data_IF_181958873987
#
_entry.id   IF_181958873987
#
_cell.length_a   1.000
_cell.length_b   1.000
_cell.length_c   1.000
_cell.angle_alpha   90.00
_cell.angle_beta   90.00
_cell.angle_gamma   90.00
#
_symmetry.space_group_name_H-M   'P 1'
#
loop_
_entity.id
_entity.type
_entity.pdbx_description
1 polymer ?
#
# COMPACT_ATOMS: atom_id res chain seq x y z
N UNK A 1 -6.28 6.38 14.31
CA UNK A 1 -6.59 5.85 13.15
C UNK A 1 -5.57 5.08 12.73
N UNK A 2 -5.30 3.94 11.64
CA UNK A 2 -4.47 3.05 11.14
C UNK A 2 -3.97 3.33 9.79
N UNK A 3 -2.83 3.40 9.16
CA UNK A 3 -2.99 3.24 7.85
C UNK A 3 -1.82 2.36 7.31
N UNK A 4 -1.89 1.67 6.42
CA UNK A 4 -0.74 0.96 5.90
C UNK A 4 -0.31 1.30 4.80
N UNK A 5 0.79 0.97 4.90
CA UNK A 5 1.23 1.06 2.64
C UNK A 5 1.63 0.15 2.44
N UNK A 6 1.08 -0.75 1.46
CA UNK A 6 2.18 -1.69 0.87
C UNK A 6 2.59 -1.49 -0.21
N UNK A 7 4.04 -1.05 -0.65
CA UNK A 7 4.90 -0.52 -1.63
C UNK A 7 6.16 -1.64 -1.77
N UNK A 8 6.96 -1.62 -3.02
CA UNK A 8 8.57 -2.27 -3.29
C UNK A 8 9.27 -0.61 -2.89
N UNK A 9 8.87 0.87 -2.64
CA UNK A 9 10.08 1.63 -2.41
C UNK A 9 9.32 2.13 -0.71
N UNK A 10 9.78 1.24 0.31
CA UNK A 10 9.33 2.05 1.58
C UNK A 10 9.98 3.14 1.87
N UNK A 11 11.08 3.64 1.51
CA UNK A 11 11.71 4.75 1.58
C UNK A 11 11.94 6.23 0.91
N UNK A 12 10.84 6.00 -0.32
CA UNK A 12 9.96 7.05 -0.77
C UNK A 12 8.99 7.87 0.02
N UNK A 13 8.30 7.41 1.38
CA UNK A 13 7.51 7.68 2.57
C UNK A 13 8.47 8.58 3.84
N UNK A 14 9.27 8.25 3.63
CA UNK A 14 10.70 8.71 4.49
C UNK A 14 10.72 10.43 4.35
N UNK A 15 10.36 11.26 4.94
CA UNK A 15 10.98 12.79 5.29
C UNK A 15 8.96 13.27 4.82
N UNK A 16 8.60 13.47 4.22
CA UNK A 16 7.19 14.06 4.31
C UNK A 16 5.78 13.97 4.84
N UNK A 17 6.52 12.18 5.75
CA UNK A 17 5.42 12.10 6.54
C UNK A 17 6.62 12.05 7.84
N UNK A 18 7.54 12.37 8.11
CA UNK A 18 8.16 12.43 9.39
C UNK A 18 8.39 14.28 10.20
N UNK A 19 7.34 14.89 9.53
CA UNK A 19 7.27 16.61 9.71
C UNK A 19 6.05 17.13 9.56
N UNK A 20 6.22 18.32 10.70
CA UNK A 20 4.99 18.78 11.11
C UNK A 20 4.02 17.70 11.56
N UNK A 21 2.44 18.20 10.90
CA UNK A 21 1.55 17.94 11.69
C UNK A 21 1.44 16.19 11.32
N UNK A 22 1.72 15.32 10.80
CA UNK A 22 2.05 14.30 10.64
C UNK A 22 2.55 13.75 11.91
N UNK A 23 3.94 13.99 11.64
CA UNK A 23 5.25 13.88 12.67
C UNK A 23 4.04 13.43 13.88
N UNK A 24 4.18 15.02 14.16
CA UNK A 24 3.38 14.96 15.49
C UNK A 24 1.81 14.04 16.30
N UNK A 25 1.13 14.03 15.09
CA UNK A 25 0.10 12.91 15.43
C UNK A 25 0.59 11.48 15.29
N UNK A 26 2.03 10.85 14.72
CA UNK A 26 2.22 9.43 15.11
C UNK A 26 2.74 9.62 16.60
N UNK A 27 3.55 10.74 16.76
CA UNK A 27 4.44 10.75 18.32
C UNK A 27 3.10 10.49 19.67
N UNK A 28 2.21 11.17 19.06
CA UNK A 28 0.82 11.48 20.20
C UNK A 28 0.16 10.23 20.38
N UNK A 29 -0.05 9.48 19.20
CA UNK A 29 -0.42 7.96 19.00
C UNK A 29 -1.92 8.50 18.26
N UNK A 30 -2.22 9.42 17.53
CA UNK A 30 -3.55 9.61 16.99
C UNK A 30 -3.28 9.20 15.52
N UNK A 31 -2.16 8.92 14.90
CA UNK A 31 -2.11 8.10 13.82
C UNK A 31 -1.02 7.42 13.78
N UNK A 32 -1.29 5.56 13.96
CA UNK A 32 -0.38 4.87 13.45
C UNK A 32 -0.24 4.21 11.84
N UNK A 33 1.17 5.10 11.30
CA UNK A 33 1.47 4.93 9.88
C UNK A 33 2.30 4.02 9.59
N UNK A 34 1.78 2.86 8.74
CA UNK A 34 3.28 1.50 8.67
C UNK A 34 3.76 1.59 7.25
N UNK A 35 4.63 1.83 6.88
CA UNK A 35 5.19 1.37 5.62
C UNK A 35 5.93 0.22 5.31
N UNK A 36 5.01 -0.52 4.47
CA UNK A 36 5.73 -2.38 4.43
C UNK A 36 6.13 -2.74 2.79
N UNK A 37 7.18 -3.12 3.02
CA UNK A 37 7.42 -3.95 1.83
C UNK A 37 7.47 -4.89 1.11
N UNK A 38 6.88 -4.90 0.22
CA UNK A 38 5.90 -6.26 -0.51
C UNK A 38 7.13 -7.24 -0.88
N UNK A 39 8.11 -6.63 -1.19
CA UNK A 39 9.19 -8.04 -1.07
C UNK A 39 9.66 -9.12 0.27
N UNK A 40 8.79 -8.19 1.54
CA UNK A 40 9.35 -9.13 2.79
C UNK A 40 8.24 -10.24 2.59
N UNK A 41 7.10 -10.27 1.85
CA UNK A 41 5.92 -11.25 1.32
C UNK A 41 6.64 -12.35 0.08
N UNK A 42 8.04 -12.11 -0.10
CA UNK A 42 8.45 -13.57 -1.27
C UNK A 42 9.31 -14.71 -0.79
N UNK A 43 9.31 -15.44 -1.31
CA UNK A 43 9.75 -16.64 -0.94
C UNK A 43 10.84 -17.19 -1.55
N UNK A 44 11.06 -17.00 -2.64
CA UNK A 44 12.60 -17.24 -3.16
C UNK A 44 14.21 -16.40 -2.79
N UNK A 45 14.85 -16.60 -3.38
CA UNK A 45 16.25 -16.64 -3.24
C UNK A 45 16.52 -14.81 -3.52
N UNK A 46 15.57 -14.18 -4.60
CA UNK A 46 15.80 -12.88 -5.44
C UNK A 46 14.48 -11.70 -4.78
N UNK A 47 14.04 -12.12 -3.97
CA UNK A 47 12.86 -11.91 -3.61
C UNK A 47 11.55 -11.13 -4.83
N UNK A 48 11.48 -11.56 -5.60
CA UNK A 48 11.08 -11.38 -6.98
C UNK A 48 9.67 -11.24 -6.37
N UNK A 49 9.06 -10.30 -6.92
CA UNK A 49 7.27 -9.42 -7.21
C UNK A 49 6.86 -9.38 -8.17
N UNK A 50 7.73 -9.66 -9.02
CA UNK A 50 6.78 -9.60 -10.28
C UNK A 50 6.95 -10.93 -11.90
N UNK A 51 6.05 -11.16 -12.63
CA UNK A 51 6.72 -11.77 -13.44
C UNK A 51 5.21 -11.50 -14.84
N UNK A 52 5.44 -12.20 -16.04
CA UNK A 52 5.39 -11.74 -17.24
C UNK A 52 3.96 -11.67 -17.49
N UNK A 53 3.52 -10.45 -17.64
CA UNK A 53 1.61 -11.02 -18.21
C UNK A 53 1.28 -12.21 -19.59
N UNK A 54 0.44 -12.88 -18.82
CA UNK A 54 -0.36 -14.11 -19.88
C UNK A 54 -0.74 -13.46 -21.01
N UNK A 55 -0.36 -13.95 -22.30
CA UNK A 55 -0.73 -13.74 -23.63
C UNK A 55 0.32 -12.51 -24.27
N UNK A 56 1.42 -12.36 -23.23
CA UNK A 56 2.73 -11.74 -23.76
C UNK A 56 2.31 -10.00 -23.97
N UNK A 57 2.83 -9.67 -24.39
CA UNK A 57 3.38 -7.67 -24.33
C UNK A 57 4.58 -7.32 -23.56
N UNK A 58 4.85 -6.09 -23.75
CA UNK A 58 5.88 -5.54 -22.69
C UNK A 58 5.71 -5.41 -21.26
N UNK A 59 6.38 -5.45 -20.94
CA UNK A 59 6.54 -4.73 -18.94
C UNK A 59 6.48 -6.29 -18.39
N UNK A 60 5.79 -6.03 -17.28
CA UNK A 60 5.98 -6.83 -15.67
C UNK A 60 4.46 -6.42 -15.04
N UNK A 61 4.13 -7.11 -14.65
CA UNK A 61 3.16 -7.35 -13.44
C UNK A 61 3.01 -7.66 -12.20
N UNK A 62 2.69 -6.70 -11.08
CA UNK A 62 3.12 -7.77 -9.98
C UNK A 62 2.92 -9.40 -9.98
N UNK A 63 3.27 -10.03 -9.18
CA UNK A 63 3.06 -11.57 -8.84
C UNK A 63 1.65 -11.40 -7.88
N UNK A 64 0.46 -12.34 -7.90
CA UNK A 64 0.18 -12.19 -6.83
C UNK A 64 0.01 -12.78 -5.53
N UNK A 65 1.01 -13.74 -5.35
CA UNK A 65 1.13 -14.41 -4.31
C UNK A 65 1.46 -13.46 -3.21
N UNK A 66 2.58 -13.26 -3.81
CA UNK A 66 3.26 -11.63 -2.53
C UNK A 66 1.99 -10.44 -2.13
N UNK A 67 0.95 -10.37 -3.04
CA UNK A 67 0.11 -8.88 -2.81
C UNK A 67 -1.10 -10.11 -1.54
N UNK A 68 -1.22 -11.35 -2.01
CA UNK A 68 -2.55 -11.92 -1.62
C UNK A 68 -2.41 -12.18 0.03
N UNK A 69 -0.46 -12.86 -0.14
CA UNK A 69 -0.01 -12.66 1.33
C UNK A 69 -0.26 -11.70 2.08
N UNK A 70 0.02 -10.44 1.37
CA UNK A 70 0.57 -9.19 2.24
C UNK A 70 -0.74 -8.65 3.02
N UNK A 71 -2.03 -8.75 2.21
CA UNK A 71 -3.04 -8.38 1.94
C UNK A 71 -4.09 -9.12 3.34
N UNK A 72 -3.91 -10.16 3.47
CA UNK A 72 -4.41 -11.15 4.37
C UNK A 72 -3.63 -10.97 5.44
N UNK A 73 -2.38 -11.24 5.54
CA UNK A 73 -1.82 -10.89 6.80
C UNK A 73 -2.11 -9.66 7.53
N UNK A 74 -2.31 -8.75 6.49
CA UNK A 74 -2.28 -7.03 7.42
C UNK A 74 -3.73 -6.38 7.25
N UNK A 75 -5.10 -7.32 7.17
CA UNK A 75 -6.53 -6.87 6.90
C UNK A 75 -7.37 -8.04 8.22
N UNK A 76 -8.29 -7.38 8.55
CA UNK A 76 -9.05 -8.06 9.13
C UNK A 76 -10.64 -7.32 8.41
N UNK A 77 -11.80 -7.62 9.28
CA UNK A 77 -13.03 -7.33 8.63
C UNK A 77 -13.69 -5.90 8.53
N UNK A 78 -12.72 -4.78 9.44
CA UNK A 78 -12.46 -3.74 9.61
C UNK A 78 -11.89 -2.63 8.55
N UNK A 79 -11.14 -3.55 7.85
CA UNK A 79 -10.23 -3.13 7.26
C UNK A 79 -10.35 -2.93 5.41
N UNK A 80 -10.06 -1.09 5.07
CA UNK A 80 -10.62 -0.53 4.30
C UNK A 80 -9.56 -0.61 2.77
N UNK A 81 -9.33 -2.02 2.40
CA UNK A 81 -8.07 -1.93 1.37
C UNK A 81 -8.59 -1.10 -0.24
N UNK A 82 -7.59 -0.17 -0.03
CA UNK A 82 -7.14 0.35 -1.82
C UNK A 82 -6.36 0.56 -2.04
N UNK A 83 -6.73 -0.04 -4.11
CA UNK A 83 -5.63 -0.29 -5.01
C UNK A 83 -5.94 1.14 -5.44
N UNK A 84 -3.93 1.62 -5.57
CA UNK A 84 -3.81 3.07 -5.87
C UNK A 84 -3.66 2.65 -7.42
N UNK A 85 -4.63 3.23 -8.39
CA UNK A 85 -4.83 2.51 -9.77
C UNK A 85 -4.89 4.33 -11.09
N UNK A 86 -4.73 4.25 -11.72
CA UNK A 86 -5.11 5.28 -12.93
C UNK A 86 -6.46 5.06 -13.08
N UNK A 87 -6.94 3.73 -12.94
CA UNK A 87 -8.13 3.65 -13.61
C UNK A 87 -9.26 3.52 -12.50
N UNK A 88 -8.81 3.72 -11.49
CA UNK A 88 -9.95 4.13 -10.35
C UNK A 88 -10.67 5.46 -10.19
N UNK A 89 -10.91 5.35 -9.46
CA UNK A 89 -11.68 6.82 -8.74
C UNK A 89 -11.14 8.16 -8.85
N UNK A 90 -11.18 8.85 -9.27
CA UNK A 90 -10.34 9.96 -9.13
C UNK A 90 -10.69 11.34 -7.60
N UNK A 91 -9.33 10.56 -7.40
CA UNK A 91 -8.89 11.30 -5.60
C UNK A 91 -10.07 12.58 -5.24
N UNK A 92 -10.91 13.27 -4.76
CA UNK A 92 -11.08 14.28 -3.83
C UNK A 92 -11.32 14.07 -2.84
N UNK A 93 -12.41 15.76 -1.96
CA UNK A 93 -12.26 15.89 -0.66
C UNK A 93 -13.04 15.08 -0.17
N UNK A 94 -13.91 14.19 -1.24
CA UNK A 94 -15.57 13.84 -0.49
C UNK A 94 -14.75 12.40 -0.30
N UNK A 95 -13.74 12.00 -1.16
CA UNK A 95 -13.29 10.85 -0.88
C UNK A 95 -12.23 10.70 0.54
N UNK A 96 -11.16 11.50 0.50
CA UNK A 96 -10.71 12.26 1.77
C UNK A 96 -11.61 11.93 3.50
N UNK A 97 -12.41 12.30 3.16
CA UNK A 97 -13.26 12.73 4.51
C UNK A 97 -14.25 10.90 4.64
N UNK A 98 -14.93 10.60 3.37
CA UNK A 98 -15.31 8.96 3.30
C UNK A 98 -13.99 8.45 3.95
N UNK A 99 -12.86 8.32 3.99
CA UNK A 99 -11.44 7.34 4.38
C UNK A 99 -11.15 7.64 5.69
N UNK A 100 -11.39 9.08 6.15
CA UNK A 100 -10.75 9.15 7.44
C UNK A 100 -12.12 8.63 8.41
N UNK A 101 -12.95 8.20 7.99
CA UNK A 101 -14.00 7.74 9.63
C UNK A 101 -13.53 6.21 9.03
N UNK A 102 -12.54 5.79 8.50
CA UNK A 102 -12.24 3.96 8.84
C UNK A 102 -11.34 3.79 9.50
N UNK A 103 -11.45 2.74 10.68
CA UNK A 103 -10.80 2.66 11.63
C UNK A 103 -8.90 2.05 11.12
N UNK A 104 -8.87 1.38 9.96
CA UNK A 104 -7.71 1.43 9.44
C UNK A 104 -7.86 0.87 7.92
N UNK A 105 -7.48 2.07 7.16
CA UNK A 105 -7.12 1.87 6.16
C UNK A 105 -5.92 1.05 4.94
N UNK A 106 -5.92 0.21 4.54
CA UNK A 106 -4.39 -0.76 3.77
C UNK A 106 -4.69 0.09 2.21
N UNK A 107 -3.57 0.41 2.13
CA UNK A 107 -3.09 1.38 0.80
C UNK A 107 -2.05 0.13 -0.16
N UNK A 108 -2.46 -0.47 -1.20
CA UNK A 108 -1.67 -0.67 -1.88
C UNK A 108 -1.47 0.01 -3.49
N UNK A 109 0.11 -0.15 -3.35
CA UNK A 109 0.58 0.98 -4.34
C UNK A 109 0.98 -0.43 -5.53
N UNK A 110 0.36 0.05 -6.80
CA UNK A 110 0.85 -0.47 -8.00
C UNK A 110 2.28 -0.48 -8.54
N UNK A 111 3.11 -1.48 -8.76
CA UNK A 111 4.01 -0.75 -10.19
C UNK A 111 3.76 -1.99 -11.24
N UNK A 112 4.97 -1.06 -12.45
CA UNK A 112 5.46 -1.61 -13.42
C UNK A 112 4.30 -1.83 -14.38
N UNK A 113 3.35 -2.46 -15.06
CA UNK A 113 2.00 -2.06 -15.56
C UNK A 113 0.54 -2.65 -14.74
N UNK A 114 0.69 -2.40 -13.69
CA UNK A 114 -0.11 -3.21 -12.38
C UNK A 114 -0.03 -3.67 -11.57
#
# INVERSE_FOLDING_TARGET
MKIDVLTLFPEMFVGPLDASIVQRARETGMLNFRVINLRDYTHDRHKTVDDRPFGGGPGMLLKPEPIFEAVESLTDAATRVVLLSPGGRMFNQVIARELAKEAHVLMLCGSYEG
#
